data_IF_547709474489
#
_entry.id   IF_547709474489
#
_cell.length_a   1.000
_cell.length_b   1.000
_cell.length_c   1.000
_cell.angle_alpha   90.00
_cell.angle_beta   90.00
_cell.angle_gamma   90.00
#
_symmetry.space_group_name_H-M   'P 1'
#
loop_
_entity.id
_entity.type
_entity.pdbx_description
1 polymer ?
#
# COMPACT_ATOMS: atom_id res chain seq x y z
N UNK A 1 4.25 4.24 14.32
CA UNK A 1 3.57 2.94 15.09
C UNK A 1 2.91 2.29 13.56
N UNK A 2 3.72 1.47 13.20
CA UNK A 2 2.67 0.56 11.81
C UNK A 2 1.38 -0.26 11.95
N UNK A 3 0.26 0.45 11.16
CA UNK A 3 -1.00 0.11 11.24
C UNK A 3 -0.88 -0.80 10.32
N UNK A 4 -1.32 -2.04 10.45
CA UNK A 4 -2.07 -2.81 9.31
C UNK A 4 -3.70 -2.14 8.82
N UNK A 5 -3.89 -1.68 7.85
CA UNK A 5 -5.30 -1.08 7.38
C UNK A 5 -5.59 -1.54 5.74
N UNK A 6 -6.67 -1.63 6.09
CA UNK A 6 -7.84 -1.85 4.52
C UNK A 6 -7.44 -0.93 3.56
N UNK A 7 -6.65 -1.07 2.30
CA UNK A 7 -6.40 -0.07 1.39
C UNK A 7 -7.75 0.84 1.10
N UNK A 8 -9.14 0.26 1.24
CA UNK A 8 -10.12 1.28 1.33
C UNK A 8 -10.09 2.43 2.49
N UNK A 9 -9.32 2.33 3.56
CA UNK A 9 -9.34 3.06 4.47
C UNK A 9 -7.62 4.20 4.33
N UNK A 10 -7.06 3.67 3.23
CA UNK A 10 -5.91 4.41 3.00
C UNK A 10 -6.38 5.83 2.44
N UNK A 11 -5.84 7.01 2.75
CA UNK A 11 -5.93 7.95 1.88
C UNK A 11 -4.39 8.71 1.49
N UNK A 12 -4.44 9.23 0.21
CA UNK A 12 -3.25 10.20 -0.39
C UNK A 12 -2.46 10.83 0.82
N UNK A 13 -1.20 10.32 0.19
CA UNK A 13 -0.15 11.52 1.52
C UNK A 13 0.13 10.07 2.89
N UNK A 14 -0.26 8.94 3.25
CA UNK A 14 0.35 7.87 3.88
C UNK A 14 1.38 7.54 3.92
N UNK A 15 2.40 7.30 4.39
CA UNK A 15 3.49 6.79 4.25
C UNK A 15 3.24 5.25 4.68
N UNK A 16 3.65 3.86 3.46
CA UNK A 16 3.94 2.96 3.82
C UNK A 16 4.89 2.96 4.58
N UNK A 17 4.62 1.71 5.84
CA UNK A 17 5.42 1.58 7.11
C UNK A 17 5.83 0.03 6.89
N UNK A 18 5.26 -0.76 5.46
CA UNK A 18 6.08 -1.66 4.63
C UNK A 18 6.08 -2.29 3.28
N UNK A 19 6.81 -2.85 2.46
CA UNK A 19 6.41 -3.20 1.63
C UNK A 19 5.79 -4.07 0.81
N UNK A 20 4.80 -3.46 -0.08
CA UNK A 20 3.22 -3.83 -0.59
C UNK A 20 3.92 -4.90 -1.88
N UNK A 21 3.42 -6.25 -1.41
CA UNK A 21 3.83 -6.77 -2.69
C UNK A 21 2.75 -8.07 -3.06
N UNK A 22 2.34 -8.36 -4.69
CA UNK A 22 1.07 -8.85 -5.07
C UNK A 22 0.85 -9.80 -4.59
N UNK A 23 -0.56 -10.65 -4.39
CA UNK A 23 0.00 -12.10 -4.14
C UNK A 23 0.48 -13.63 -4.99
N UNK A 24 1.25 -12.52 -6.18
CA UNK A 24 2.23 -13.67 -7.07
C UNK A 24 3.43 -13.62 -6.43
N UNK A 25 4.00 -12.95 -5.69
CA UNK A 25 4.97 -12.45 -4.61
C UNK A 25 6.03 -10.98 -5.44
N UNK A 26 5.43 -10.60 -6.50
CA UNK A 26 5.78 -9.36 -6.71
C UNK A 26 5.84 -8.22 -5.97
N UNK A 27 7.18 -7.34 -5.66
CA UNK A 27 6.87 -6.38 -4.76
C UNK A 27 6.43 -4.77 -5.98
N UNK A 28 5.87 -4.70 -5.28
CA UNK A 28 4.83 -3.15 -6.12
C UNK A 28 5.39 -1.71 -5.61
N UNK A 29 5.64 -1.68 -4.53
CA UNK A 29 6.00 -0.35 -4.43
C UNK A 29 6.62 -1.11 -2.63
N UNK A 30 8.06 -0.44 -2.47
CA UNK A 30 8.75 -0.04 -1.34
C UNK A 30 8.11 0.39 -0.27
N UNK A 31 8.67 0.03 1.50
CA UNK A 31 8.62 0.47 2.47
C UNK A 31 8.83 1.89 2.15
N UNK A 32 8.53 3.24 3.09
CA UNK A 32 8.80 4.41 3.38
C UNK A 32 8.43 5.27 2.05
N UNK A 33 7.70 4.72 1.20
CA UNK A 33 7.16 5.45 0.03
C UNK A 33 5.93 6.36 0.04
N UNK A 34 5.41 7.46 0.09
CA UNK A 34 4.06 8.18 0.57
C UNK A 34 3.07 7.83 -0.73
N UNK A 35 2.23 7.59 -0.11
CA UNK A 35 1.09 6.92 -1.36
C UNK A 35 0.42 7.94 -1.79
N UNK A 36 0.09 7.87 -3.34
CA UNK A 36 -0.10 8.74 -4.09
C UNK A 36 -1.43 7.87 -4.50
N UNK A 37 -2.75 8.94 -5.36
CA UNK A 37 -3.73 8.71 -5.95
C UNK A 37 -3.80 7.20 -6.51
N UNK A 38 -2.28 7.57 -7.42
CA UNK A 38 -2.39 6.79 -8.46
C UNK A 38 -1.88 5.54 -8.07
N UNK A 39 -1.24 5.74 -6.81
CA UNK A 39 0.17 4.01 -6.40
C UNK A 39 -1.55 3.68 -5.92
N UNK A 40 -2.08 4.30 -5.03
CA UNK A 40 -3.31 3.57 -4.24
C UNK A 40 -4.21 2.73 -5.48
N UNK A 41 -4.55 3.16 -6.97
CA UNK A 41 -5.34 3.03 -7.64
C UNK A 41 -4.52 1.77 -7.99
N UNK A 42 -3.43 1.87 -8.48
CA UNK A 42 -2.59 0.73 -8.92
C UNK A 42 -2.46 -0.35 -7.79
N UNK A 43 -2.28 -0.31 -6.78
CA UNK A 43 -2.12 -1.50 -5.58
C UNK A 43 -3.51 -2.53 -5.68
N UNK A 44 -4.81 -1.36 -5.69
CA UNK A 44 -6.38 -1.98 -5.80
C UNK A 44 -6.31 -2.76 -7.32
N UNK A 45 -5.93 -2.44 -8.62
CA UNK A 45 -6.13 -3.28 -9.43
C UNK A 45 -5.43 -4.33 -9.16
N UNK A 46 -4.00 -4.37 -8.47
CA UNK A 46 -3.57 -5.72 -8.55
C UNK A 46 -3.70 -6.32 -7.20
N UNK A 47 -5.15 -6.17 -6.78
CA UNK A 47 -5.98 -7.58 -6.07
C UNK A 47 -5.16 -7.14 -4.66
N UNK A 48 -4.44 -6.33 -4.24
CA UNK A 48 -3.93 -6.03 -2.79
C UNK A 48 -5.16 -5.42 -2.02
N UNK A 49 -5.05 -5.77 -1.10
CA UNK A 49 -6.61 -5.18 0.02
C UNK A 49 -6.31 -4.40 1.01
N UNK A 50 -4.99 -4.91 1.65
CA UNK A 50 -4.34 -4.81 3.41
C UNK A 50 -2.82 -4.38 2.98
N UNK A 51 -2.75 -3.35 3.47
CA UNK A 51 -1.42 -2.84 3.32
C UNK A 51 -1.12 -2.36 4.61
N UNK A 52 0.66 -1.81 5.29
CA UNK A 52 0.79 -1.30 6.45
C UNK A 52 1.16 0.05 6.11
N UNK A 53 0.81 1.08 6.98
CA UNK A 53 1.06 2.54 6.93
C UNK A 53 1.74 2.96 7.73
N UNK A 54 2.57 4.27 8.78
CA UNK A 54 2.81 4.74 9.78
C UNK A 54 1.78 5.60 10.15
#
# INVERSE_FOLDING_TARGET
MAKTVSLREVFPGNVLAAKVTTPTGMVLLPAGVKLTREQLEKIRKFGVHTIKVE
#
